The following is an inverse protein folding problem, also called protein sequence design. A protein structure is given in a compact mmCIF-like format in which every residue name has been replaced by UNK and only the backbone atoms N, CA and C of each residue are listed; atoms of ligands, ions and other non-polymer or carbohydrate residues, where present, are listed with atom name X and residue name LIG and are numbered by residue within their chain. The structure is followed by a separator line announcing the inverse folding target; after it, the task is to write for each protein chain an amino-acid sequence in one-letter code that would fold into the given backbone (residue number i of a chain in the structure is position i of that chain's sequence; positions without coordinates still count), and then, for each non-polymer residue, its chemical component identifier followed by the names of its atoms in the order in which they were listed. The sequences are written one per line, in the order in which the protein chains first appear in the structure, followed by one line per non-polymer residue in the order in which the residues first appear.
data_IF_885010347300
#
_entry.id   IF_885010347300
#
_cell.length_a   1.000
_cell.length_b   1.000
_cell.length_c   1.000
_cell.angle_alpha   90.00
_cell.angle_beta   90.00
_cell.angle_gamma   90.00
#
_symmetry.space_group_name_H-M   'P 1'
#
loop_
_entity.id
_entity.type
_entity.pdbx_description
1 polymer ?
#
# COMPACT_ATOMS: atom_id res chain seq x y z
N UNK A 1 0.78 3.50 -15.60
CA UNK A 1 2.29 3.41 -15.51
C UNK A 1 2.24 4.43 -16.27
N UNK A 2 2.02 4.88 -17.77
CA UNK A 2 2.43 6.02 -18.67
C UNK A 2 1.87 7.38 -17.09
N UNK A 3 0.77 7.54 -16.91
CA UNK A 3 0.58 8.69 -15.86
C UNK A 3 1.21 9.28 -15.08
N UNK A 4 1.74 7.56 -14.08
CA UNK A 4 2.72 7.93 -13.06
C UNK A 4 4.15 8.42 -13.33
N UNK A 5 4.94 7.56 -14.59
CA UNK A 5 5.99 8.17 -15.10
C UNK A 5 6.33 9.23 -15.51
N UNK A 6 5.34 10.53 -16.21
CA UNK A 6 5.06 11.59 -16.66
C UNK A 6 4.65 12.66 -15.46
N UNK A 7 3.92 12.00 -14.33
CA UNK A 7 3.88 13.26 -13.32
C UNK A 7 3.93 13.08 -12.15
N UNK A 8 4.64 11.71 -11.86
CA UNK A 8 5.05 11.38 -10.61
C UNK A 8 3.79 11.01 -9.74
N UNK A 9 3.75 10.84 -8.14
CA UNK A 9 2.84 10.76 -6.88
C UNK A 9 2.67 9.94 -6.21
N UNK A 10 2.04 9.70 -5.49
CA UNK A 10 1.39 8.95 -4.35
C UNK A 10 0.13 8.01 -4.64
N UNK A 11 0.69 6.74 -4.84
CA UNK A 11 -0.16 5.58 -4.84
C UNK A 11 -0.53 4.66 -4.35
N UNK A 12 -2.09 5.08 -3.31
CA UNK A 12 -2.38 4.47 -1.98
C UNK A 12 -3.59 3.64 -2.87
N UNK A 13 -3.66 2.36 -1.81
CA UNK A 13 -4.54 1.29 -2.34
C UNK A 13 -5.50 0.95 -1.02
N UNK A 14 -6.56 1.31 -1.44
CA UNK A 14 -7.58 1.34 -0.42
C UNK A 14 -8.43 0.22 -0.38
N UNK A 15 -8.70 -0.36 0.34
CA UNK A 15 -9.54 -1.81 0.93
C UNK A 15 -10.47 -1.32 2.26
N UNK A 16 -11.56 -2.31 2.10
CA UNK A 16 -12.67 -2.14 3.72
C UNK A 16 -11.77 -1.30 4.42
N UNK A 17 -10.63 -2.19 5.38
CA UNK A 17 -9.89 -1.79 6.63
C UNK A 17 -9.35 -0.19 6.49
N UNK A 18 -9.12 0.16 5.27
CA UNK A 18 -9.07 1.30 5.26
C UNK A 18 -9.87 2.32 5.06
N UNK A 19 -10.89 1.95 4.43
CA UNK A 19 -12.33 2.58 4.89
C UNK A 19 -12.32 2.90 6.19
N UNK A 20 -12.51 1.90 6.99
CA UNK A 20 -13.14 1.53 8.16
C UNK A 20 -12.33 2.69 9.26
N UNK A 21 -10.84 2.45 8.96
CA UNK A 21 -9.68 3.53 9.15
C UNK A 21 -10.05 5.10 8.78
N UNK A 22 -10.58 5.06 7.84
CA UNK A 22 -11.03 6.68 7.05
C UNK A 22 -12.26 7.47 8.02
N UNK A 23 -12.97 6.59 8.63
CA UNK A 23 -13.96 6.82 9.60
C UNK A 23 -14.04 7.56 10.91
N UNK A 24 -12.78 6.93 11.09
CA UNK A 24 -11.88 7.05 12.56
C UNK A 24 -10.27 7.81 13.20
N UNK A 25 -10.10 7.74 12.01
CA UNK A 25 -8.76 9.00 11.77
C UNK A 25 -8.07 9.62 10.75
N UNK A 26 -8.69 11.34 10.80
CA UNK A 26 -8.11 12.58 10.34
C UNK A 26 -7.35 12.32 9.87
N UNK A 27 -6.25 12.15 10.29
CA UNK A 27 -4.79 12.25 9.65
C UNK A 27 -4.97 11.58 8.57
N UNK A 28 -5.38 10.61 8.42
CA UNK A 28 -5.32 8.99 7.65
C UNK A 28 -6.53 9.89 6.28
N UNK A 29 -7.38 10.44 7.14
CA UNK A 29 -8.78 10.52 6.06
C UNK A 29 -7.67 12.32 5.38
N UNK A 30 -7.00 12.94 6.02
CA UNK A 30 -6.17 13.90 5.24
C UNK A 30 -5.42 13.17 4.17
N UNK A 31 -4.58 12.35 4.49
CA UNK A 31 -3.38 11.55 3.89
C UNK A 31 -3.63 11.17 2.47
N UNK A 32 -4.98 10.62 2.85
CA UNK A 32 -5.76 9.76 1.20
C UNK A 32 -6.42 11.40 0.41
N UNK A 33 -6.61 12.50 1.03
CA UNK A 33 -6.76 13.47 -0.25
C UNK A 33 -5.82 13.91 -0.56
N UNK A 34 -4.82 13.67 -0.02
CA UNK A 34 -3.42 14.09 -0.59
C UNK A 34 -2.80 12.83 -1.92
N UNK A 35 -3.15 12.03 -1.94
CA UNK A 35 -2.93 10.96 -2.78
C UNK A 35 -3.05 11.44 -4.29
N UNK A 36 -2.39 11.15 -5.18
CA UNK A 36 -2.18 11.63 -6.71
C UNK A 36 -3.17 10.26 -7.30
N UNK A 37 -3.14 9.19 -6.63
CA UNK A 37 -4.15 8.21 -6.69
C UNK A 37 -4.50 7.21 -5.95
N UNK A 38 -5.04 6.34 -6.41
CA UNK A 38 -6.56 5.71 -5.42
C UNK A 38 -6.84 4.16 -6.52
N UNK A 39 -5.90 3.53 -6.14
CA UNK A 39 -6.23 2.02 -6.53
C UNK A 39 -7.05 0.79 -6.19
N UNK A 40 -7.72 0.59 -6.26
CA UNK A 40 -9.08 -0.30 -5.65
C UNK A 40 -8.07 -1.50 -4.91
N UNK A 41 -8.23 -2.09 -3.72
CA UNK A 41 -7.48 -2.86 -3.56
C UNK A 41 -8.47 -3.78 -2.61
N UNK A 42 -8.89 -4.80 -3.36
CA UNK A 42 -10.24 -5.78 -2.75
C UNK A 42 -11.25 -5.87 -3.62
N UNK A 43 -11.43 -7.47 -3.94
CA UNK A 43 -12.47 -7.73 -4.70
C UNK A 43 -14.15 -7.48 -4.31
N UNK A 44 -14.20 -7.64 -2.62
CA UNK A 44 -15.20 -7.44 -2.20
C UNK A 44 -15.24 -5.58 -2.21
N UNK A 45 -14.37 -4.66 -2.29
CA UNK A 45 -14.62 -3.54 -2.36
C UNK A 45 -15.75 -3.03 -3.83
N UNK A 46 -15.11 -4.36 -4.82
CA UNK A 46 -15.66 -3.62 -6.32
C UNK A 46 -16.50 -3.94 -6.45
N UNK A 47 -17.12 -4.95 -5.85
CA UNK A 47 -18.83 -5.86 -5.77
C UNK A 47 -19.21 -4.16 -5.18
N UNK A 48 -18.82 -4.01 -4.07
CA UNK A 48 -19.41 -2.76 -3.39
C UNK A 48 -19.64 -1.24 -4.02
N UNK A 49 -18.47 -1.25 -4.71
CA UNK A 49 -18.38 -0.19 -6.18
C UNK A 49 -19.40 -0.01 -6.92
N UNK A 50 -19.63 -1.44 -7.41
CA UNK A 50 -20.65 -1.66 -8.62
C UNK A 50 -22.10 -1.82 -7.79
N UNK A 51 -22.32 -1.88 -7.01
CA UNK A 51 -23.74 -1.86 -6.42
C UNK A 51 -24.11 -0.47 -5.71
N UNK A 52 -23.05 0.24 -5.70
CA UNK A 52 -23.05 2.35 -5.09
C UNK A 52 -23.67 3.01 -6.42
N UNK A 53 -23.52 2.07 -7.79
CA UNK A 53 -23.61 2.47 -9.38
C UNK A 53 -22.56 3.53 -9.62
N UNK A 54 -21.15 2.91 -9.12
CA UNK A 54 -19.48 3.66 -9.18
C UNK A 54 -18.80 2.63 -9.58
N UNK A 55 -19.09 1.79 -10.51
CA UNK A 55 -17.75 0.54 -11.08
C UNK A 55 -16.57 1.18 -11.27
N UNK A 56 -15.97 0.37 -11.03
CA UNK A 56 -14.14 0.52 -11.56
C UNK A 56 -13.75 -0.54 -12.47
N UNK A 57 -12.91 -0.38 -13.34
CA UNK A 57 -12.48 -1.44 -14.51
C UNK A 57 -11.69 -2.15 -13.95
N UNK A 58 -11.40 -2.31 -12.78
CA UNK A 58 -10.23 -3.53 -12.48
C UNK A 58 -10.06 -3.13 -11.13
N UNK A 59 -9.28 -4.50 -10.27
CA UNK A 59 -9.00 -4.73 -8.57
C UNK A 59 -6.90 -4.39 -9.19
N UNK A 60 -6.73 -3.39 -8.52
CA UNK A 60 -5.34 -3.19 -8.41
C UNK A 60 -4.37 -3.21 -6.90
N UNK A 61 -4.36 -4.73 -6.24
CA UNK A 61 -4.06 -4.96 -4.93
C UNK A 61 -2.01 -4.51 -4.64
N UNK A 62 -2.16 -4.00 -3.59
CA UNK A 62 -0.61 -3.57 -3.85
C UNK A 62 0.37 -4.86 -3.87
N UNK A 63 0.18 -5.88 -3.77
CA UNK A 63 0.94 -7.27 -4.07
C UNK A 63 0.89 -7.61 -5.36
N UNK A 64 -0.31 -6.87 -6.43
CA UNK A 64 -0.24 -6.68 -8.00
C UNK A 64 1.08 -5.26 -8.41
N UNK A 65 0.50 -4.54 -7.73
CA UNK A 65 1.03 -3.32 -8.09
C UNK A 65 2.65 -3.11 -8.39
N UNK A 66 3.30 -3.61 -7.33
CA UNK A 66 4.97 -3.68 -7.08
C UNK A 66 5.34 -4.36 -8.27
N UNK A 67 5.06 -6.09 -8.29
CA UNK A 67 5.31 -6.85 -9.60
C UNK A 67 5.03 -6.14 -10.62
N UNK A 68 3.68 -5.55 -11.08
CA UNK A 68 3.21 -5.23 -12.33
C UNK A 68 4.42 -3.83 -12.68
N UNK A 69 4.56 -3.08 -12.12
CA UNK A 69 5.48 -1.91 -12.01
C UNK A 69 7.09 -2.14 -12.24
N UNK A 70 7.78 -2.98 -11.07
CA UNK A 70 8.92 -3.29 -11.79
C UNK A 70 8.93 -4.55 -12.86
N UNK A 71 8.42 -5.02 -13.54
CA UNK A 71 8.02 -5.56 -14.78
C UNK A 71 7.99 -4.44 -15.87
N UNK A 72 6.89 -3.96 -16.06
CA UNK A 72 6.94 -2.64 -16.66
C UNK A 72 8.39 -1.64 -17.32
N UNK A 73 8.80 -1.60 -16.05
CA UNK A 73 10.26 -0.88 -15.94
C UNK A 73 11.45 -1.75 -16.10
N UNK A 74 11.46 -2.90 -16.51
CA UNK A 74 12.58 -3.63 -16.10
C UNK A 74 13.47 -3.12 -17.55
N UNK A 75 13.44 -2.75 -18.33
CA UNK A 75 14.12 -1.95 -19.61
C UNK A 75 14.54 -1.12 -18.86
N UNK A 76 13.81 -0.27 -18.16
CA UNK A 76 14.02 1.54 -18.05
C UNK A 76 15.57 1.74 -16.72
N UNK A 77 16.44 1.93 -16.80
CA UNK A 77 17.30 2.18 -16.33
C UNK A 77 17.29 3.24 -15.25
N UNK A 78 16.26 4.47 -15.56
CA UNK A 78 15.97 5.48 -14.73
C UNK A 78 15.18 5.50 -13.73
N UNK A 79 14.71 4.16 -13.94
CA UNK A 79 13.83 3.82 -12.40
C UNK A 79 14.99 2.70 -11.46
N UNK A 80 14.99 3.72 -10.25
CA UNK A 80 15.77 3.36 -9.02
C UNK A 80 14.78 3.10 -7.91
N UNK A 81 14.47 1.88 -7.13
CA UNK A 81 13.52 2.09 -6.05
C UNK A 81 14.42 1.90 -4.71
N UNK A 82 13.60 2.18 -3.50
CA UNK A 82 13.78 1.93 -2.48
C UNK A 82 12.54 1.06 -1.97
N UNK A 83 12.92 0.11 -0.86
CA UNK A 83 11.59 -0.90 -0.34
C UNK A 83 12.01 0.05 1.24
N UNK A 84 11.44 -0.11 1.83
CA UNK A 84 11.16 0.81 3.08
C UNK A 84 9.94 -0.33 3.93
N UNK A 85 10.45 -1.57 4.67
CA UNK A 85 9.48 -1.78 5.88
C UNK A 85 9.27 -3.61 5.52
N UNK A 86 8.55 -4.15 6.36
CA UNK A 86 8.92 -5.86 6.24
C UNK A 86 9.79 -6.40 7.70
N UNK A 87 9.92 -7.44 7.95
CA UNK A 87 10.90 -7.48 8.86
C UNK A 87 12.43 -7.19 8.80
N UNK A 88 13.13 -7.08 9.72
CA UNK A 88 14.61 -7.13 9.51
C UNK A 88 15.28 -8.79 8.79
N UNK A 89 15.85 -8.29 7.58
CA UNK A 89 16.93 -9.00 6.75
C UNK A 89 15.05 -9.40 5.49
N UNK A 90 14.33 -9.36 5.44
CA UNK A 90 12.69 -9.53 5.18
C UNK A 90 13.07 -8.54 3.62
N UNK A 91 13.22 -7.20 3.60
CA UNK A 91 13.36 -5.91 2.71
C UNK A 91 14.34 -6.25 1.57
N UNK A 92 15.66 -6.79 2.07
CA UNK A 92 16.83 -7.36 1.61
C UNK A 92 16.60 -8.55 0.66
N UNK A 93 15.82 -9.32 0.99
CA UNK A 93 15.58 -10.35 0.26
C UNK A 93 14.73 -10.15 -0.65
N UNK A 94 13.93 -9.33 -0.74
CA UNK A 94 12.63 -8.71 -1.73
C UNK A 94 13.76 -7.96 -2.70
N UNK A 95 14.44 -7.37 -1.93
CA UNK A 95 15.33 -6.37 -3.10
C UNK A 95 16.57 -7.16 -3.65
N UNK A 96 17.25 -8.44 -3.47
CA UNK A 96 17.95 -9.29 -4.06
C UNK A 96 16.85 -10.13 -5.21
N UNK A 97 15.89 -10.49 -4.92
CA UNK A 97 14.69 -11.58 -5.54
C UNK A 97 14.01 -10.40 -6.95
N UNK A 98 13.90 -9.17 -6.47
CA UNK A 98 13.27 -8.48 -7.25
C UNK A 98 14.36 -8.12 -8.65
N UNK A 99 15.56 -7.99 -8.24
CA UNK A 99 17.00 -7.44 -8.87
C UNK A 99 17.49 -8.78 -9.69
N UNK A 100 16.91 -9.81 -9.11
CA UNK A 100 17.26 -10.92 -9.81
C UNK A 100 16.53 -11.62 -11.04
N UNK A 101 14.97 -11.16 -10.75
CA UNK A 101 13.87 -11.38 -11.76
C UNK A 101 14.25 -9.96 -12.80
N UNK A 102 14.00 -9.15 -12.75
CA UNK A 102 14.27 -7.74 -13.41
C UNK A 102 15.87 -8.14 -14.41
N UNK A 103 16.73 -8.61 -13.80
CA UNK A 103 18.32 -8.32 -14.58
C UNK A 103 19.30 -7.75 -13.95
N UNK A 104 18.47 -6.46 -13.37
CA UNK A 104 19.54 -5.58 -12.94
C UNK A 104 19.22 -5.33 -11.70
N UNK A 105 20.19 -4.31 -11.39
CA UNK A 105 20.28 -3.47 -9.67
C UNK A 105 18.89 -2.19 -9.72
N UNK A 106 17.77 -2.62 -10.14
CA UNK A 106 16.60 -1.65 -10.00
C UNK A 106 16.06 -1.37 -8.56
N UNK A 107 16.64 -1.79 -7.61
CA UNK A 107 15.91 -1.74 -5.94
C UNK A 107 17.87 -1.57 -5.58
N UNK A 108 17.56 -0.27 -5.27
CA UNK A 108 19.16 0.39 -5.17
C UNK A 108 19.37 0.18 -3.72
N UNK A 109 18.71 0.13 -2.78
CA UNK A 109 18.34 0.57 -1.52
C UNK A 109 17.27 -0.46 -0.90
N UNK A 110 17.28 -0.87 0.77
CA UNK A 110 16.24 -1.38 1.70
C UNK A 110 16.21 -1.73 2.82
N UNK A 111 15.53 -1.19 3.45
CA UNK A 111 15.19 -0.74 5.02
C UNK A 111 14.61 -1.86 5.69
N UNK A 112 14.26 -2.12 6.78
CA UNK A 112 13.31 -2.66 7.65
C UNK A 112 13.53 -1.73 9.62
N UNK A 113 12.90 -1.35 9.34
CA UNK A 113 12.67 0.00 10.53
C UNK A 113 12.28 -0.70 11.49
N UNK A 114 12.29 -0.40 13.03
CA UNK A 114 12.37 -0.63 14.05
C UNK A 114 10.46 -0.54 14.21
N UNK A 115 10.11 -1.64 14.90
CA UNK A 115 8.30 -1.45 15.46
C UNK A 115 8.16 -0.23 15.95
N UNK A 116 7.24 0.85 15.54
CA UNK A 116 6.91 2.11 16.00
C UNK A 116 7.55 2.77 15.84
N UNK A 117 8.42 2.80 14.34
CA UNK A 117 9.73 3.94 14.08
C UNK A 117 8.79 5.13 13.54
N UNK A 118 7.88 5.15 13.21
CA UNK A 118 7.36 6.35 12.70
C UNK A 118 6.95 7.11 13.55
N UNK A 119 6.94 6.79 15.08
CA UNK A 119 6.85 7.89 16.15
C UNK A 119 8.13 7.97 16.52
N UNK A 120 9.23 7.78 16.42
CA UNK A 120 10.73 7.67 16.92
C UNK A 120 11.07 9.04 15.52
N UNK A 121 11.31 9.90 15.85
CA UNK A 121 11.85 10.96 14.67
C UNK A 121 13.11 10.91 14.40
N UNK A 122 14.38 10.82 15.21
CA UNK A 122 15.58 10.40 14.79
C UNK A 122 15.56 9.14 14.03
N UNK A 123 14.67 7.99 14.52
CA UNK A 123 14.94 6.79 13.11
C UNK A 123 14.40 7.10 12.21
N UNK A 124 13.16 8.54 11.81
CA UNK A 124 12.25 8.87 10.78
C UNK A 124 13.59 9.30 9.68
N UNK A 125 14.48 10.73 10.70
CA UNK A 125 15.27 11.19 9.47
C UNK A 125 16.32 10.36 9.33
N UNK A 126 17.03 9.62 10.00
CA UNK A 126 17.93 8.06 9.31
C UNK A 126 17.14 7.72 8.16
N UNK A 127 16.05 7.18 8.56
CA UNK A 127 15.43 6.86 6.77
C UNK A 127 15.29 7.50 5.83
N UNK A 128 15.25 8.92 6.11
CA UNK A 128 15.09 9.91 5.40
C UNK A 128 16.43 9.90 4.58
N UNK A 129 17.36 10.24 4.77
CA UNK A 129 18.62 9.94 4.62
C UNK A 129 19.15 9.20 3.94
N UNK A 130 19.00 7.45 4.43
CA UNK A 130 19.32 6.44 3.75
C UNK A 130 18.47 6.61 2.28
N UNK A 131 17.52 6.91 1.98
CA UNK A 131 16.43 6.92 0.94
C UNK A 131 17.19 7.73 -0.09
N UNK A 132 17.64 9.17 0.41
CA UNK A 132 18.20 10.00 -0.31
C UNK A 132 19.87 10.00 -0.92
N UNK A 133 20.43 9.57 0.27
CA UNK A 133 21.64 8.68 -0.28
C UNK A 133 21.63 7.40 -1.26
N UNK A 134 20.87 7.01 -1.35
CA UNK A 134 20.08 5.72 -2.49
C UNK A 134 20.18 6.60 -3.73
N UNK A 135 20.06 7.25 -3.84
CA UNK A 135 19.55 7.69 -5.30
C UNK A 135 17.85 7.49 -5.57
N UNK A 136 17.46 6.92 -4.83
CA UNK A 136 16.27 6.46 -5.15
C UNK A 136 15.39 7.04 -5.86
N UNK A 137 14.65 7.20 -6.62
CA UNK A 137 13.39 7.76 -7.54
C UNK A 137 12.18 7.22 -7.55
N UNK A 138 11.97 5.60 -7.23
CA UNK A 138 10.28 5.15 -6.42
C UNK A 138 11.03 4.69 -4.83
N UNK A 139 9.88 4.91 -4.22
CA UNK A 139 9.89 4.70 -2.71
C UNK A 139 9.06 3.96 -2.78
N UNK A 140 9.09 2.35 -2.21
CA UNK A 140 7.81 1.13 -2.19
C UNK A 140 7.72 1.19 -0.47
N UNK A 141 6.69 1.45 0.32
CA UNK A 141 6.72 1.37 1.47
C UNK A 141 5.29 0.34 2.00
N UNK A 142 6.16 -0.80 3.05
CA UNK A 142 5.41 -1.61 3.25
C UNK A 142 5.48 -2.05 4.87
N UNK A 143 5.02 -0.91 5.39
CA UNK A 143 4.87 -0.93 7.00
C UNK A 143 3.52 -1.11 7.36
N UNK A 144 2.70 -1.04 6.47
CA UNK A 144 0.86 -1.65 6.58
C UNK A 144 -0.03 0.20 6.99
N UNK A 145 -0.87 0.08 6.58
CA UNK A 145 -1.71 1.20 7.03
C UNK A 145 -2.61 0.96 8.46
N UNK A 146 -2.39 2.33 9.15
CA UNK A 146 -1.93 4.05 8.20
C UNK A 146 -0.97 4.44 8.45
N UNK A 147 0.02 3.74 9.38
CA UNK A 147 0.87 4.35 9.28
C UNK A 147 1.67 4.36 7.75
N UNK A 148 1.53 4.02 6.94
CA UNK A 148 2.49 3.71 5.93
C UNK A 148 2.45 4.69 4.91
N UNK A 149 1.00 5.52 4.60
CA UNK A 149 0.58 6.48 4.01
C UNK A 149 0.67 8.11 4.98
N UNK A 150 0.51 7.81 5.95
CA UNK A 150 0.87 9.42 6.68
C UNK A 150 2.29 9.26 6.94
N UNK A 151 3.20 8.58 7.17
CA UNK A 151 4.71 8.74 7.01
C UNK A 151 5.41 9.02 5.41
N UNK A 152 4.50 8.74 4.64
CA UNK A 152 5.06 9.35 2.70
C UNK A 152 4.62 10.27 3.00
N UNK A 153 3.20 10.76 3.22
CA UNK A 153 2.63 12.37 3.00
C UNK A 153 3.47 12.94 3.87
N UNK A 154 3.88 12.58 5.62
CA UNK A 154 4.98 13.12 6.59
C UNK A 154 6.31 13.82 5.55
N UNK A 155 7.07 12.89 5.42
CA UNK A 155 8.34 12.95 5.39
C UNK A 155 8.24 13.67 3.56
N UNK A 156 7.33 13.06 2.48
CA UNK A 156 7.64 13.33 1.26
C UNK A 156 8.34 14.75 0.68
N UNK A 157 8.41 15.81 1.17
CA UNK A 157 8.78 16.72 1.14
C UNK A 157 10.26 16.95 1.53
N UNK A 158 10.82 15.92 2.47
CA UNK A 158 12.42 15.72 2.20
C UNK A 158 12.82 15.17 1.65
N UNK A 159 12.22 14.39 1.25
CA UNK A 159 12.52 13.42 -0.37
C UNK A 159 13.03 13.51 -1.70
N UNK A 160 13.58 14.65 -1.72
CA UNK A 160 13.58 15.32 -2.94
C UNK A 160 13.95 14.70 -3.72
N UNK A 161 14.53 13.37 -4.19
CA UNK A 161 15.12 12.13 -4.75
C UNK A 161 13.78 11.67 -5.41
N UNK A 162 12.68 11.61 -4.59
CA UNK A 162 11.85 10.62 -4.42
C UNK A 162 10.51 11.67 -5.51
N UNK A 163 10.17 11.09 -6.96
CA UNK A 163 9.01 10.86 -7.54
C UNK A 163 7.76 10.57 -7.66
N UNK A 164 7.78 9.02 -7.02
CA UNK A 164 6.55 8.07 -7.10
C UNK A 164 7.17 7.31 -5.38
N UNK A 165 5.83 7.56 -4.83
CA UNK A 165 5.67 6.54 -3.73
C UNK A 165 4.03 5.75 -3.77
N UNK A 166 4.85 4.33 -3.14
CA UNK A 166 3.57 3.59 -3.15
C UNK A 166 3.58 2.58 -2.37
N UNK A 167 2.63 2.82 -1.85
CA UNK A 167 1.48 1.97 -0.21
C UNK A 167 1.34 0.62 -0.64
N UNK A 168 2.30 0.08 0.11
CA UNK A 168 2.14 -1.71 -0.79
C UNK A 168 1.78 -2.90 0.33
N UNK A 169 2.03 -2.13 1.19
CA UNK A 169 1.24 -3.11 2.48
C UNK A 169 2.49 -4.32 2.61
N UNK A 170 1.84 -5.65 2.57
CA UNK A 170 2.68 -6.98 3.10
C UNK A 170 3.61 -7.68 1.82
N UNK A 171 3.70 -6.69 0.25
CA UNK A 171 3.91 -6.90 -0.72
C UNK A 171 5.34 -7.40 -0.38
N UNK A 172 6.05 -6.52 0.30
CA UNK A 172 7.46 -6.67 0.70
C UNK A 172 7.88 -8.18 1.25
N UNK A 173 6.97 -9.02 2.11
CA UNK A 173 7.28 -10.16 2.38
C UNK A 173 6.79 -11.36 1.21
N UNK A 174 5.90 -11.12 0.73
CA UNK A 174 5.40 -11.68 -0.66
C UNK A 174 6.77 -11.85 -1.92
N UNK A 175 7.38 -11.11 -1.97
CA UNK A 175 8.51 -10.66 -2.71
C UNK A 175 9.86 -11.06 -2.32
N UNK A 176 9.93 -11.43 -0.75
CA UNK A 176 10.92 -12.28 -0.32
C UNK A 176 10.95 -13.85 0.00
N UNK A 177 9.43 -13.63 -0.57
CA UNK A 177 9.03 -15.58 -0.40
C UNK A 177 8.62 -15.53 1.42
N UNK A 178 8.85 -14.67 1.83
CA UNK A 178 8.28 -14.75 3.49
C UNK A 178 7.13 -15.34 3.52
N UNK A 179 6.00 -14.42 2.87
CA UNK A 179 4.49 -15.17 2.69
C UNK A 179 4.38 -15.40 1.95
N UNK A 180 3.51 -16.57 2.06
CA UNK A 180 2.61 -17.18 0.63
C UNK A 180 1.45 -16.47 0.72
N UNK A 181 1.65 -15.60 -0.89
CA UNK A 181 0.19 -14.77 -1.62
C UNK A 181 -0.91 -15.96 -2.15
N UNK A 182 -1.86 -15.47 -1.73
CA UNK A 182 -3.14 -16.27 -2.10
C UNK A 182 -3.29 -16.98 -3.92
N UNK A 183 -3.36 -17.86 -4.09
CA UNK A 183 -3.63 -18.57 -5.42
C UNK A 183 -4.25 -17.31 -6.09
N UNK A 184 -4.26 -17.04 -7.55
CA UNK A 184 -4.53 -16.46 -8.17
C UNK A 184 -6.30 -16.33 -8.52
N UNK A 185 -6.43 -17.95 -8.39
CA UNK A 185 -8.06 -17.70 -8.68
C UNK A 185 -9.09 -17.83 -7.58
N UNK A 186 -8.27 -18.22 -6.04
CA UNK A 186 -8.69 -17.52 -4.66
C UNK A 186 -8.93 -16.05 -4.66
N UNK A 187 -7.63 -14.82 -5.71
CA UNK A 187 -8.06 -13.75 -5.17
C UNK A 187 -8.98 -13.12 -6.04
N UNK A 188 -9.27 -13.90 -7.20
CA UNK A 188 -10.31 -13.46 -8.60
C UNK A 188 -11.61 -14.10 -7.86
N UNK A 189 -12.21 -14.68 -6.83
CA UNK A 189 -12.83 -15.06 -6.73
C UNK A 189 -13.47 -14.32 -5.63
N UNK A 190 -12.73 -13.55 -4.77
CA UNK A 190 -13.09 -12.56 -3.82
C UNK A 190 -12.88 -13.86 -1.99
N UNK A 191 -11.95 -14.49 -2.41
CA UNK A 191 -11.32 -15.63 -0.97
C UNK A 191 -10.16 -15.16 -0.82
N UNK A 192 -9.33 -14.32 -1.20
CA UNK A 192 -8.44 -14.06 -0.87
C UNK A 192 -8.39 -13.60 0.86
N UNK A 193 -9.63 -12.88 1.35
CA UNK A 193 -9.45 -12.79 2.88
C UNK A 193 -9.71 -14.04 3.87
N UNK A 194 -10.68 -14.92 3.42
CA UNK A 194 -10.92 -15.80 4.32
C UNK A 194 -9.14 -16.96 4.50
N UNK A 195 -8.79 -17.01 2.88
CA UNK A 195 -7.03 -17.73 2.93
C UNK A 195 -6.14 -16.65 3.91
N UNK A 196 -6.17 -15.27 4.11
CA UNK A 196 -5.30 -15.02 4.89
C UNK A 196 -5.46 -14.57 6.47
N UNK A 197 -7.09 -15.31 6.98
CA UNK A 197 -7.42 -15.32 7.81
C UNK A 197 -6.81 -16.36 8.33
N UNK A 198 -7.10 -17.61 7.15
CA UNK A 198 -6.17 -18.99 7.98
C UNK A 198 -4.99 -19.23 7.76
N UNK A 199 -4.24 -18.34 7.14
CA UNK A 199 -3.15 -18.27 7.28
C UNK A 199 -2.31 -17.55 8.40
N UNK A 200 -2.84 -16.33 8.92
CA UNK A 200 -2.27 -15.16 9.85
C UNK A 200 -3.63 -14.96 10.90
N UNK A 201 -4.20 -15.99 11.05
CA UNK A 201 -5.72 -16.14 12.12
C UNK A 201 -4.90 -14.65 13.49
N UNK A 202 -3.70 -15.46 14.05
CA UNK A 202 -4.08 -13.83 15.67
C UNK A 202 -4.08 -12.54 15.19
N UNK A 203 -3.49 -12.20 13.71
CA UNK A 203 -3.16 -10.84 13.61
C UNK A 203 -4.37 -10.46 12.93
N UNK A 204 -5.21 -11.34 12.03
CA UNK A 204 -6.47 -10.56 11.10
C UNK A 204 -7.84 -11.07 11.61
N UNK A 205 -7.89 -11.83 12.73
CA UNK A 205 -9.74 -12.21 13.15
C UNK A 205 -10.11 -10.60 13.53
N UNK A 206 -9.34 -10.24 14.34
CA UNK A 206 -9.78 -8.43 14.78
C UNK A 206 -10.56 -7.70 13.53
N UNK A 207 -9.22 -7.76 12.43
CA UNK A 207 -9.55 -7.07 11.35
C UNK A 207 -10.72 -7.34 10.74
N UNK A 208 -10.60 -8.71 10.07
CA UNK A 208 -11.97 -9.60 9.27
C UNK A 208 -12.95 -9.63 10.51
N UNK A 209 -13.48 -9.66 11.35
CA UNK A 209 -14.54 -10.21 12.18
C UNK A 209 -15.05 -9.22 12.99
N UNK A 210 -13.98 -8.04 13.48
CA UNK A 210 -15.14 -6.98 14.53
C UNK A 210 -14.79 -5.42 13.39
N UNK A 211 -13.80 -5.40 13.01
CA UNK A 211 -13.62 -3.97 12.23
C UNK A 211 -13.83 -3.42 11.23
N UNK A 212 -13.94 -4.46 9.95
CA UNK A 212 -14.24 -4.89 9.09
C UNK A 212 -16.02 -4.82 8.59
N UNK A 213 -16.54 -5.37 9.51
CA UNK A 213 -17.90 -5.72 9.27
C UNK A 213 -19.19 -4.12 9.24
N UNK A 214 -18.90 -3.83 10.03
CA UNK A 214 -19.56 -2.14 9.92
C UNK A 214 -19.47 -1.52 8.82
N UNK A 215 -18.68 -2.12 7.49
CA UNK A 215 -18.33 -1.28 6.17
C UNK A 215 -19.87 -1.58 5.68
N UNK A 216 -20.58 -2.78 6.00
CA UNK A 216 -21.89 -2.89 4.65
C UNK A 216 -22.79 -2.17 5.38
N UNK A 217 -22.83 -1.63 6.23
CA UNK A 217 -23.76 -0.55 6.86
C UNK A 217 -23.43 0.65 6.78
N UNK A 218 -22.00 1.48 6.09
CA UNK A 218 -21.90 2.33 5.80
C UNK A 218 -22.00 2.34 4.08
N UNK A 219 -21.96 1.59 3.34
CA UNK A 219 -22.15 1.24 2.02
C UNK A 219 -23.95 1.26 1.72
N UNK A 220 -24.83 0.23 2.65
CA UNK A 220 -25.98 0.85 3.06
C UNK A 220 -26.34 2.22 2.57
N UNK A 221 -25.77 2.97 4.01
CA UNK A 221 -26.04 4.03 4.25
C UNK A 221 -26.00 5.14 2.98
N UNK A 222 -24.54 4.85 2.15
CA UNK A 222 -24.14 5.45 1.14
C UNK A 222 -25.27 5.29 0.07
N UNK A 223 -25.80 4.05 0.13
CA UNK A 223 -26.85 3.49 -1.18
C UNK A 223 -27.82 4.52 -1.18
N UNK A 224 -28.02 4.59 0.30
CA UNK A 224 -29.85 5.53 0.30
C UNK A 224 -29.66 6.89 0.77
N UNK A 225 -27.90 7.48 0.30
CA UNK A 225 -28.05 8.61 0.64
C UNK A 225 -28.28 9.73 2.01
N UNK A 226 -28.12 8.81 3.19
CA UNK A 226 -28.14 9.03 4.17
C UNK A 226 -26.96 9.08 5.14
N UNK A 227 -25.69 8.62 4.59
CA UNK A 227 -24.07 8.59 4.71
C UNK A 227 -23.83 9.94 5.12
N UNK A 228 -23.16 10.41 6.27
CA UNK A 228 -22.31 11.61 6.74
C UNK A 228 -20.81 11.34 6.47
N UNK A 229 -19.88 12.19 5.90
CA UNK A 229 -18.96 12.04 5.87
C UNK A 229 -18.28 12.60 7.73
N UNK A 230 -18.14 11.70 8.69
CA UNK A 230 -17.26 12.24 10.08
C UNK A 230 -16.53 13.42 9.96
N UNK A 231 -15.68 13.28 8.89
CA UNK A 231 -14.85 14.76 8.41
C UNK A 231 -14.97 15.71 7.21
N UNK A 232 -16.15 16.10 7.05
CA UNK A 232 -16.78 17.20 6.26
C UNK A 232 -16.69 18.21 7.29
N UNK A 233 -15.98 19.40 7.18
CA UNK A 233 -15.75 20.50 7.73
C UNK A 233 -17.01 21.28 7.93
N UNK A 234 -17.83 21.58 9.11
CA UNK A 234 -18.71 22.52 9.56
C UNK A 234 -18.53 23.71 9.02
#
# INVERSE_FOLDING_TARGET
MQQLDERGGMVFTPNIDHLMILQKDREFYNAYKMADYRVCDGQILMYFLKFLGTPIKEKISGSDLLPTFYQYHKNNPNIKMFLLGAAPGVAQKAQENINLRVGRKMVVGAHSPSFGFEKKEEECSRIVDLIEKSGANVLAVGVGAPKQEKWIVKYKEKLNSVKIFLAIGATIDFEAGHKKRAPKWMSNAGLETPYRLLSEPGRLWKRYLVNDPPFFGLALKQKINIYQNPFTDL
#
